data_IF_970106314041
#
_entry.id   IF_970106314041
#
_cell.length_a   1.000
_cell.length_b   1.000
_cell.length_c   1.000
_cell.angle_alpha   90.00
_cell.angle_beta   90.00
_cell.angle_gamma   90.00
#
_symmetry.space_group_name_H-M   'P 1'
#
loop_
_entity.id
_entity.type
_entity.pdbx_description
1 polymer ?
#
# COMPACT_ATOMS: atom_id res chain seq x y z
N UNK A 1 -42.37 -59.11 -0.63
CA UNK A 1 -43.32 -58.64 -1.33
C UNK A 1 -43.30 -57.42 -1.45
N UNK A 2 -42.20 -57.34 -2.93
CA UNK A 2 -42.13 -57.87 -3.93
C UNK A 2 -43.09 -56.91 -4.74
N UNK A 3 -42.58 -56.21 -6.41
CA UNK A 3 -41.23 -56.40 -7.18
C UNK A 3 -41.27 -55.52 -7.80
N UNK A 4 -40.17 -54.87 -8.60
CA UNK A 4 -38.97 -55.35 -9.33
C UNK A 4 -39.15 -55.10 -10.75
N UNK A 5 -38.91 -55.08 -11.47
CA UNK A 5 -38.61 -55.14 -13.55
C UNK A 5 -39.80 -54.00 -14.22
N UNK A 6 -38.89 -53.46 -15.50
CA UNK A 6 -37.83 -54.05 -15.84
C UNK A 6 -37.42 -53.38 -17.14
N UNK A 7 -35.98 -53.49 -17.84
CA UNK A 7 -36.15 -53.00 -19.36
C UNK A 7 -34.79 -51.89 -19.44
N UNK A 8 -34.01 -52.03 -19.59
CA UNK A 8 -33.26 -53.00 -20.93
C UNK A 8 -31.66 -53.07 -20.87
N UNK A 9 -30.50 -53.87 -21.49
CA UNK A 9 -29.45 -54.26 -21.78
C UNK A 9 -29.30 -54.14 -23.38
N UNK A 10 -28.04 -54.30 -23.16
CA UNK A 10 -26.81 -54.16 -23.20
C UNK A 10 -25.46 -53.67 -24.61
N UNK A 11 -24.74 -53.52 -23.99
CA UNK A 11 -23.33 -53.27 -25.17
C UNK A 11 -23.01 -54.28 -26.00
N UNK A 12 -21.92 -54.09 -27.33
CA UNK A 12 -20.69 -53.07 -27.26
C UNK A 12 -20.08 -52.37 -28.55
N UNK A 13 -18.56 -52.10 -27.89
CA UNK A 13 -17.79 -51.98 -29.62
C UNK A 13 -17.01 -50.55 -29.82
N UNK A 14 -15.35 -51.33 -30.17
CA UNK A 14 -14.22 -50.37 -29.35
C UNK A 14 -14.07 -49.38 -31.10
N UNK A 15 -12.86 -48.28 -30.61
CA UNK A 15 -11.98 -48.03 -31.94
C UNK A 15 -12.37 -46.55 -32.42
N UNK A 16 -10.60 -45.78 -31.77
CA UNK A 16 -10.62 -44.87 -32.89
C UNK A 16 -9.64 -43.74 -31.60
N UNK A 17 -8.12 -43.84 -31.73
CA UNK A 17 -7.06 -42.70 -31.99
C UNK A 17 -7.37 -42.12 -33.05
N UNK A 18 -7.17 -40.42 -32.66
CA UNK A 18 -6.01 -39.82 -32.58
C UNK A 18 -6.23 -38.04 -32.60
N UNK A 19 -5.33 -37.76 -32.42
CA UNK A 19 -4.74 -36.20 -31.39
C UNK A 19 -5.00 -34.55 -31.67
N UNK A 20 -4.83 -34.04 -30.43
CA UNK A 20 -4.55 -32.56 -31.07
C UNK A 20 -5.61 -31.81 -30.29
N UNK A 21 -5.68 -31.17 -29.03
CA UNK A 21 -5.95 -29.80 -28.38
C UNK A 21 -4.65 -29.38 -27.67
N UNK A 22 -3.49 -28.47 -28.25
CA UNK A 22 -2.36 -28.02 -27.16
C UNK A 22 -2.71 -27.00 -26.08
N UNK A 23 -2.20 -27.00 -24.56
CA UNK A 23 -2.42 -26.83 -23.44
C UNK A 23 -2.88 -25.16 -24.06
N UNK A 24 -3.88 -24.94 -23.41
CA UNK A 24 -4.64 -23.30 -23.21
C UNK A 24 -3.78 -22.79 -22.59
N UNK A 25 -2.89 -21.72 -23.21
CA UNK A 25 -2.11 -21.03 -22.49
C UNK A 25 -2.78 -20.08 -21.62
N UNK A 26 -3.16 -20.66 -20.33
CA UNK A 26 -3.90 -19.69 -18.86
C UNK A 26 -3.21 -18.61 -19.47
N UNK A 27 -4.20 -17.61 -19.36
CA UNK A 27 -3.76 -16.46 -19.03
C UNK A 27 -4.19 -16.16 -17.45
N UNK A 28 -3.10 -15.20 -17.10
CA UNK A 28 -3.05 -15.78 -15.59
C UNK A 28 -4.15 -14.66 -15.42
N UNK A 29 -5.04 -15.22 -14.14
CA UNK A 29 -6.33 -14.77 -13.52
C UNK A 29 -5.78 -13.86 -12.73
N UNK A 30 -5.54 -12.78 -13.05
CA UNK A 30 -5.24 -11.52 -11.91
C UNK A 30 -6.11 -11.50 -11.03
N UNK A 31 -5.54 -11.99 -9.73
CA UNK A 31 -6.50 -12.10 -8.62
C UNK A 31 -6.88 -10.82 -8.16
N UNK A 32 -8.48 -10.58 -8.00
CA UNK A 32 -9.05 -9.53 -7.68
C UNK A 32 -8.80 -9.19 -6.51
N UNK A 33 -7.45 -8.02 -6.15
CA UNK A 33 -7.69 -7.89 -4.59
C UNK A 33 -8.86 -7.42 -4.25
N UNK A 34 -8.61 -7.38 -2.49
CA UNK A 34 -9.39 -6.78 -2.04
C UNK A 34 -9.59 -5.17 -1.56
N UNK A 35 -9.40 -4.57 -2.72
CA UNK A 35 -9.44 -3.09 -2.86
C UNK A 35 -11.07 -2.48 -2.79
N UNK A 36 -11.56 -2.36 -1.63
CA UNK A 36 -12.86 -1.72 -1.68
C UNK A 36 -12.99 -0.43 -2.75
N UNK A 37 -13.89 -0.85 -3.79
CA UNK A 37 -13.85 0.69 -4.47
C UNK A 37 -14.60 0.16 -6.07
N UNK A 38 -15.40 1.38 -6.46
CA UNK A 38 -15.89 0.83 -7.52
C UNK A 38 -15.16 1.33 -8.56
N UNK A 39 -14.69 0.17 -9.76
CA UNK A 39 -13.76 0.26 -10.88
C UNK A 39 -14.87 1.70 -11.61
N UNK A 40 -14.01 2.55 -11.90
CA UNK A 40 -14.85 3.63 -12.61
C UNK A 40 -13.98 3.54 -14.44
N UNK A 41 -12.87 2.95 -14.63
CA UNK A 41 -12.16 3.11 -15.62
C UNK A 41 -10.86 2.96 -15.66
N UNK A 42 -9.99 2.98 -16.96
CA UNK A 42 -8.48 2.76 -16.71
C UNK A 42 -7.62 3.52 -17.73
N UNK A 43 -7.54 4.72 -17.67
CA UNK A 43 -7.05 5.61 -18.11
C UNK A 43 -5.41 5.65 -18.25
N UNK A 44 -4.77 5.34 -19.81
CA UNK A 44 -3.65 4.98 -19.57
C UNK A 44 -3.29 3.47 -19.06
N UNK A 45 -4.38 3.10 -19.22
CA UNK A 45 -3.82 1.23 -18.48
C UNK A 45 -4.31 1.02 -17.45
N UNK A 46 -4.16 2.22 -16.72
CA UNK A 46 -4.08 2.35 -14.85
C UNK A 46 -5.60 2.26 -14.59
N UNK A 47 -5.91 0.86 -13.32
CA UNK A 47 -7.28 1.42 -13.15
C UNK A 47 -7.74 2.23 -12.59
N UNK A 48 -8.66 3.09 -12.29
CA UNK A 48 -9.43 3.94 -11.40
C UNK A 48 -10.15 3.62 -10.50
N UNK A 49 -10.14 3.41 -9.03
CA UNK A 49 -11.45 3.06 -8.10
C UNK A 49 -12.21 4.25 -7.67
N UNK A 50 -13.51 3.99 -7.31
CA UNK A 50 -14.35 5.10 -6.43
C UNK A 50 -14.33 4.51 -5.29
N UNK A 51 -13.60 4.99 -3.92
CA UNK A 51 -14.11 4.10 -2.79
C UNK A 51 -15.81 4.96 -2.25
N UNK A 52 -16.42 4.33 -1.34
CA UNK A 52 -17.04 4.56 -0.58
C UNK A 52 -17.70 6.04 -0.39
N UNK A 53 -16.07 6.40 0.50
CA UNK A 53 -16.45 7.68 1.15
C UNK A 53 -16.55 9.08 0.49
N UNK A 54 -15.73 8.79 -0.95
CA UNK A 54 -16.35 9.80 -1.75
C UNK A 54 -17.57 10.31 -2.10
N UNK A 55 -18.25 9.41 -2.13
CA UNK A 55 -19.98 10.02 -2.30
C UNK A 55 -20.56 10.50 -0.72
N UNK A 56 -19.88 10.09 0.70
CA UNK A 56 -20.05 11.24 1.35
C UNK A 56 -19.50 12.34 1.40
N UNK A 57 -18.37 12.67 1.16
CA UNK A 57 -17.85 13.93 0.81
C UNK A 57 -18.55 14.66 -0.40
N UNK A 58 -18.58 13.51 -1.58
CA UNK A 58 -19.59 14.90 -2.63
C UNK A 58 -21.33 14.94 -1.82
N UNK A 59 -21.64 14.33 -1.37
CA UNK A 59 -22.60 15.00 -0.29
C UNK A 59 -22.66 15.74 0.28
N UNK A 60 -21.27 16.10 1.11
CA UNK A 60 -20.88 17.38 2.10
C UNK A 60 -20.70 18.22 1.42
N UNK A 61 -20.10 18.28 0.28
CA UNK A 61 -19.39 19.80 -0.72
C UNK A 61 -20.85 19.88 -1.19
N UNK A 62 -21.67 19.05 -1.51
CA UNK A 62 -23.22 19.48 -2.65
C UNK A 62 -24.04 20.34 -1.36
N UNK A 63 -24.42 19.96 0.02
CA UNK A 63 -24.46 20.29 0.73
C UNK A 63 -24.21 22.10 1.07
N UNK A 64 -22.64 22.09 1.65
CA UNK A 64 -22.10 23.36 2.03
C UNK A 64 -22.12 23.85 1.03
N UNK A 65 -21.85 23.94 -0.84
CA UNK A 65 -21.60 24.73 -1.56
C UNK A 65 -23.15 25.27 -1.79
N UNK A 66 -23.98 24.25 -1.46
CA UNK A 66 -25.45 24.43 -1.81
C UNK A 66 -26.36 25.67 -1.04
N UNK A 67 -25.83 25.70 0.31
CA UNK A 67 -25.93 26.68 0.68
C UNK A 67 -25.07 28.09 0.48
N UNK A 68 -23.72 27.93 0.53
CA UNK A 68 -23.45 29.14 -0.53
C UNK A 68 -24.57 29.58 -1.35
N UNK A 69 -24.76 28.88 -2.25
CA UNK A 69 -25.36 29.09 -3.99
C UNK A 69 -26.20 30.06 -3.00
N UNK A 70 -26.99 29.72 -2.05
CA UNK A 70 -28.30 30.73 -1.66
C UNK A 70 -27.98 32.07 -1.33
N UNK A 71 -27.05 32.56 -0.84
CA UNK A 71 -26.27 33.97 -0.97
C UNK A 71 -25.83 34.90 -1.66
N UNK A 72 -25.96 34.03 -2.52
CA UNK A 72 -25.18 34.19 -4.06
C UNK A 72 -26.13 34.49 -5.51
N UNK A 73 -26.77 33.49 -5.34
CA UNK A 73 -28.08 33.19 -6.21
C UNK A 73 -29.25 32.79 -5.76
N UNK A 74 -29.71 33.46 -4.84
CA UNK A 74 -31.33 33.28 -4.76
C UNK A 74 -32.35 33.02 -5.01
N UNK A 75 -32.48 33.63 -6.32
CA UNK A 75 -33.33 32.93 -7.54
C UNK A 75 -33.37 31.05 -7.93
N UNK A 76 -32.50 31.04 -7.68
CA UNK A 76 -32.32 29.19 -8.00
C UNK A 76 -33.08 28.22 -7.27
N UNK A 77 -33.17 28.45 -5.88
CA UNK A 77 -34.63 27.73 -5.00
C UNK A 77 -34.12 26.45 -5.27
N UNK A 78 -34.55 25.29 -5.12
CA UNK A 78 -33.80 23.69 -5.07
C UNK A 78 -32.50 23.41 -6.00
N UNK A 79 -33.09 24.40 -7.42
CA UNK A 79 -31.69 23.49 -8.39
C UNK A 79 -30.27 24.05 -8.11
N UNK A 80 -29.92 25.06 -6.95
CA UNK A 80 -28.63 24.82 -6.41
C UNK A 80 -28.16 24.29 -6.23
N UNK A 81 -28.78 23.01 -5.28
CA UNK A 81 -28.23 21.63 -5.16
C UNK A 81 -28.06 21.11 -6.16
N UNK A 82 -28.29 21.22 -7.05
CA UNK A 82 -27.99 20.19 -8.48
C UNK A 82 -26.43 20.89 -8.97
N UNK A 83 -26.53 22.61 -9.12
CA UNK A 83 -25.56 22.97 -9.02
C UNK A 83 -24.08 22.39 -8.22
N UNK A 84 -25.16 22.65 -7.09
CA UNK A 84 -23.54 21.81 -6.05
C UNK A 84 -23.38 20.87 -6.45
N UNK A 85 -23.88 20.02 -6.76
CA UNK A 85 -23.53 18.31 -6.98
C UNK A 85 -22.81 18.40 -8.24
N UNK A 86 -23.01 19.26 -9.58
CA UNK A 86 -22.09 19.24 -10.85
C UNK A 86 -20.91 19.87 -9.80
N UNK A 87 -20.60 20.85 -9.24
CA UNK A 87 -19.57 21.32 -8.46
C UNK A 87 -18.60 20.49 -7.82
N UNK A 88 -19.32 19.37 -6.68
CA UNK A 88 -18.57 18.79 -6.07
C UNK A 88 -17.89 17.49 -7.65
N UNK A 89 -18.64 16.99 -8.52
CA UNK A 89 -18.36 16.32 -9.37
C UNK A 89 -16.92 16.68 -9.87
N UNK A 90 -17.18 17.96 -11.14
CA UNK A 90 -16.48 18.40 -11.71
C UNK A 90 -14.85 19.16 -11.08
N UNK A 91 -14.92 19.37 -9.60
CA UNK A 91 -13.73 19.62 -8.51
C UNK A 91 -13.36 18.21 -8.32
N UNK A 92 -13.95 16.63 -8.22
CA UNK A 92 -13.31 15.76 -8.33
C UNK A 92 -12.62 15.55 -9.55
N UNK A 93 -13.36 15.71 -10.56
CA UNK A 93 -12.71 15.39 -11.80
C UNK A 93 -11.54 16.30 -11.89
N UNK A 94 -11.13 17.65 -11.32
CA UNK A 94 -9.89 18.51 -11.31
C UNK A 94 -8.92 17.22 -10.51
N UNK A 95 -9.77 16.79 -9.28
CA UNK A 95 -8.32 16.32 -9.15
C UNK A 95 -7.93 14.95 -9.11
N UNK A 96 -8.83 14.59 -10.22
CA UNK A 96 -8.16 12.95 -10.69
C UNK A 96 -7.26 13.13 -11.71
N UNK A 97 -7.36 14.79 -12.67
CA UNK A 97 -6.35 15.09 -13.72
C UNK A 97 -5.36 15.67 -12.64
N UNK A 98 -5.67 16.09 -11.70
CA UNK A 98 -4.14 16.60 -10.89
C UNK A 98 -3.62 14.82 -10.39
N UNK A 99 -4.11 13.90 -9.70
CA UNK A 99 -3.31 12.20 -10.15
C UNK A 99 -3.37 11.67 -11.10
N UNK A 100 -3.97 12.21 -12.53
CA UNK A 100 -3.81 11.30 -13.58
C UNK A 100 -2.14 12.39 -13.77
N UNK A 101 -1.66 13.36 -13.54
CA UNK A 101 -0.68 14.05 -14.06
C UNK A 101 0.78 13.53 -13.42
N UNK A 102 0.46 13.08 -11.91
CA UNK A 102 1.39 12.06 -10.99
C UNK A 102 1.68 10.59 -12.08
N UNK A 103 0.69 9.99 -12.39
CA UNK A 103 0.49 8.63 -13.07
C UNK A 103 1.30 8.59 -14.50
N UNK A 104 0.54 9.93 -14.96
CA UNK A 104 2.13 9.64 -16.43
C UNK A 104 2.93 10.15 -16.24
N UNK A 105 3.58 11.26 -15.25
CA UNK A 105 4.73 11.28 -15.41
C UNK A 105 5.48 9.71 -14.58
N UNK A 106 4.90 9.15 -13.72
CA UNK A 106 5.75 7.63 -13.32
C UNK A 106 5.62 6.49 -14.20
N UNK A 107 4.75 6.45 -15.18
CA UNK A 107 4.75 5.91 -16.68
C UNK A 107 5.77 6.57 -17.42
N UNK A 108 6.06 7.62 -17.37
CA UNK A 108 6.89 8.31 -18.32
C UNK A 108 8.88 7.95 -17.67
N UNK A 109 8.64 7.70 -16.67
CA UNK A 109 10.11 6.89 -15.75
C UNK A 109 9.77 5.11 -15.94
N UNK A 110 8.61 4.94 -15.90
CA UNK A 110 8.82 3.91 -16.40
C UNK A 110 8.71 2.79 -14.87
N UNK A 111 7.86 3.50 -13.94
CA UNK A 111 7.48 3.10 -12.54
C UNK A 111 6.15 2.59 -12.72
N UNK A 112 5.96 1.27 -12.16
CA UNK A 112 4.82 0.80 -12.10
C UNK A 112 4.02 1.43 -11.02
N UNK A 113 2.68 1.47 -12.03
CA UNK A 113 1.06 2.13 -11.03
C UNK A 113 0.69 0.99 -11.19
N UNK A 114 0.06 1.09 -9.76
CA UNK A 114 -0.61 -0.29 -9.59
C UNK A 114 -2.16 -0.12 -9.97
N UNK A 115 -2.63 1.16 -9.38
CA UNK A 115 -4.50 1.83 -9.45
C UNK A 115 -3.83 3.20 -8.58
N UNK A 116 -4.92 3.98 -9.12
CA UNK A 116 -5.35 5.14 -8.60
C UNK A 116 -7.18 4.73 -7.77
N UNK A 117 -6.96 5.26 -6.47
CA UNK A 117 -8.31 5.77 -5.91
C UNK A 117 -8.71 7.06 -5.44
N UNK A 118 -10.09 7.25 -6.06
CA UNK A 118 -10.88 7.97 -5.20
C UNK A 118 -11.43 7.98 -4.04
N UNK A 119 -10.43 8.86 -3.29
CA UNK A 119 -11.14 8.67 -1.59
C UNK A 119 -11.60 10.05 -0.91
N UNK A 120 -11.83 10.15 0.90
CA UNK A 120 -12.32 10.76 1.34
C UNK A 120 -11.36 12.44 0.98
N UNK A 121 -9.89 12.10 1.26
CA UNK A 121 -9.00 13.10 1.33
C UNK A 121 -8.12 13.87 0.01
N UNK A 122 -9.03 13.07 -1.14
CA UNK A 122 -8.45 13.29 -2.79
C UNK A 122 -8.66 12.12 -3.48
N UNK A 123 -7.46 11.99 -4.00
CA UNK A 123 -6.58 10.85 -5.10
C UNK A 123 -5.60 10.17 -4.21
N UNK A 124 -5.51 9.03 -4.61
CA UNK A 124 -3.69 8.32 -3.87
C UNK A 124 -3.60 7.48 -5.42
N UNK A 125 -2.47 7.68 -5.67
CA UNK A 125 -1.78 7.15 -6.90
C UNK A 125 -0.82 5.64 -6.28
N UNK A 126 -1.59 4.80 -6.15
CA UNK A 126 -0.50 3.31 -5.87
C UNK A 126 0.59 3.01 -6.50
N UNK A 127 2.02 3.91 -6.78
CA UNK A 127 3.04 3.93 -7.52
C UNK A 127 3.64 2.58 -6.76
N UNK A 128 4.03 1.60 -7.32
CA UNK A 128 4.96 0.39 -6.49
C UNK A 128 6.25 0.45 -6.00
N UNK A 129 7.19 1.26 -6.85
CA UNK A 129 8.77 1.72 -7.06
C UNK A 129 8.66 3.37 -6.61
N UNK A 130 9.56 3.09 -5.23
CA UNK A 130 10.04 4.67 -5.09
C UNK A 130 11.18 5.00 -6.76
N UNK A 131 11.08 6.80 -6.77
CA UNK A 131 11.91 7.26 -7.61
C UNK A 131 13.58 6.41 -7.31
N UNK A 132 14.45 6.48 -8.39
CA UNK A 132 15.54 5.69 -8.07
C UNK A 132 16.71 6.87 -8.14
N UNK A 133 16.34 8.31 -8.75
CA UNK A 133 17.03 9.72 -8.37
C UNK A 133 16.10 11.25 -7.92
N UNK A 134 16.80 11.32 -7.08
CA UNK A 134 16.23 12.94 -6.44
C UNK A 134 15.36 13.82 -7.50
N UNK A 135 16.13 14.53 -8.83
CA UNK A 135 15.30 14.92 -9.79
C UNK A 135 14.55 14.65 -10.41
N UNK A 136 14.20 13.23 -10.61
CA UNK A 136 12.64 12.34 -11.00
C UNK A 136 11.84 12.62 -9.82
N UNK A 137 12.30 12.64 -8.72
CA UNK A 137 10.81 12.39 -7.31
C UNK A 137 10.58 14.02 -7.69
N UNK A 138 11.60 15.03 -7.54
CA UNK A 138 11.29 16.19 -7.18
C UNK A 138 10.46 16.53 -8.57
N UNK A 139 10.67 15.97 -9.89
CA UNK A 139 9.59 16.34 -11.23
C UNK A 139 8.47 15.68 -10.66
N UNK A 140 8.62 14.25 -10.60
CA UNK A 140 7.36 13.34 -10.66
C UNK A 140 6.52 14.08 -9.06
N UNK A 141 6.94 14.23 -7.99
CA UNK A 141 5.78 15.47 -7.00
C UNK A 141 5.61 16.69 -7.50
N UNK A 142 6.39 17.41 -8.40
CA UNK A 142 5.61 18.40 -8.76
C UNK A 142 4.58 18.94 -9.93
N UNK A 143 4.34 17.74 -10.35
CA UNK A 143 4.05 17.78 -11.68
C UNK A 143 2.33 17.88 -11.38
N UNK A 144 1.69 16.83 -10.39
CA UNK A 144 0.61 17.51 -9.75
C UNK A 144 0.22 19.13 -9.48
N UNK A 145 0.69 19.67 -8.29
CA UNK A 145 0.78 20.95 -8.14
C UNK A 145 0.77 21.84 -9.66
N UNK A 146 1.53 21.52 -10.48
CA UNK A 146 1.59 22.43 -12.17
C UNK A 146 0.33 22.21 -12.25
N UNK A 147 0.02 21.42 -12.62
CA UNK A 147 -0.99 21.30 -13.51
C UNK A 147 -2.51 21.35 -12.96
N UNK A 148 -2.59 21.50 -11.13
CA UNK A 148 -3.33 22.27 -10.94
C UNK A 148 -3.67 23.41 -10.70
N UNK A 149 -2.19 24.30 -11.04
CA UNK A 149 -2.08 25.99 -10.93
C UNK A 149 -2.71 25.95 -12.60
N UNK A 150 -1.98 25.12 -13.51
CA UNK A 150 -2.97 25.59 -15.03
C UNK A 150 -4.50 25.32 -15.22
N UNK A 151 -4.33 24.19 -13.88
CA UNK A 151 -6.37 24.19 -14.15
C UNK A 151 -7.08 25.46 -13.92
N UNK A 152 -6.51 26.19 -12.88
CA UNK A 152 -6.59 27.10 -11.95
C UNK A 152 -6.77 28.33 -13.16
N UNK A 153 -5.40 28.81 -13.57
CA UNK A 153 -5.80 29.46 -14.97
C UNK A 153 -6.21 28.99 -16.09
N UNK A 154 -6.82 28.16 -15.90
CA UNK A 154 -7.67 27.66 -17.44
C UNK A 154 -9.17 27.87 -16.88
N UNK A 155 -9.18 28.36 -15.81
CA UNK A 155 -10.86 28.40 -15.62
C UNK A 155 -10.73 30.27 -14.97
N UNK A 156 -9.82 30.77 -14.79
CA UNK A 156 -9.79 32.13 -14.86
C UNK A 156 -10.07 32.98 -16.20
N UNK A 157 -9.68 32.58 -16.79
CA UNK A 157 -9.74 32.78 -18.60
C UNK A 157 -10.84 33.16 -19.07
N UNK A 158 -11.92 32.04 -18.88
CA UNK A 158 -13.26 32.36 -19.70
C UNK A 158 -13.97 32.59 -18.25
N UNK A 159 -13.65 32.94 -16.99
CA UNK A 159 -14.22 33.80 -15.90
C UNK A 159 -14.05 35.29 -16.23
N UNK A 160 -13.58 35.59 -17.35
CA UNK A 160 -12.97 37.24 -17.74
C UNK A 160 -14.25 37.82 -18.30
N UNK A 161 -15.04 36.48 -19.18
CA UNK A 161 -15.90 36.86 -20.28
C UNK A 161 -17.50 36.70 -19.61
N UNK A 162 -17.65 36.14 -18.16
CA UNK A 162 -19.08 36.05 -17.64
C UNK A 162 -19.04 36.54 -16.59
N UNK A 163 -20.65 37.18 -15.90
CA UNK A 163 -21.21 38.01 -15.19
C UNK A 163 -20.48 36.87 -13.98
N UNK A 164 -19.96 37.23 -12.47
CA UNK A 164 -19.80 36.59 -11.87
C UNK A 164 -21.17 36.15 -10.83
N UNK A 165 -22.58 36.70 -11.15
CA UNK A 165 -23.79 36.67 -10.54
C UNK A 165 -24.13 35.79 -11.47
N UNK A 166 -23.95 34.88 -11.84
CA UNK A 166 -24.35 33.43 -13.02
C UNK A 166 -24.06 32.39 -12.84
N UNK A 167 -24.42 31.39 -12.91
CA UNK A 167 -24.18 29.92 -12.62
C UNK A 167 -22.78 29.48 -12.77
N UNK A 168 -22.60 30.02 -14.39
CA UNK A 168 -21.16 29.79 -14.92
C UNK A 168 -20.10 30.27 -14.15
N UNK A 169 -20.50 31.83 -13.87
CA UNK A 169 -19.35 32.78 -13.36
C UNK A 169 -18.67 32.09 -11.73
N UNK A 170 -19.87 31.81 -10.99
CA UNK A 170 -19.80 30.75 -9.78
C UNK A 170 -19.06 29.34 -9.78
N UNK A 171 -19.54 28.41 -10.94
CA UNK A 171 -18.82 27.46 -11.16
C UNK A 171 -17.51 27.74 -11.16
N UNK A 172 -16.90 28.22 -12.59
CA UNK A 172 -15.56 28.72 -12.68
C UNK A 172 -14.98 29.34 -11.49
N UNK A 173 -15.39 30.45 -10.91
CA UNK A 173 -14.54 30.84 -9.34
C UNK A 173 -14.20 29.87 -8.65
N UNK A 174 -15.30 28.96 -8.15
CA UNK A 174 -15.28 28.17 -7.94
C UNK A 174 -13.80 26.99 -7.66
N UNK A 175 -14.38 26.43 -9.16
CA UNK A 175 -13.36 25.77 -9.71
C UNK A 175 -12.07 25.82 -9.65
N UNK A 176 -11.27 27.34 -10.23
CA UNK A 176 -10.24 28.11 -10.15
C UNK A 176 -10.13 28.58 -8.45
N UNK A 177 -10.44 28.67 -7.82
CA UNK A 177 -10.50 28.41 -6.32
C UNK A 177 -10.19 27.66 -5.66
N UNK A 178 -10.36 26.32 -6.13
CA UNK A 178 -10.07 25.03 -5.21
C UNK A 178 -9.28 24.50 -6.12
N UNK A 179 -8.95 24.78 -7.13
CA UNK A 179 -7.84 24.06 -7.67
C UNK A 179 -6.57 24.74 -7.16
N UNK A 180 -6.73 26.28 -6.87
CA UNK A 180 -5.63 27.01 -6.55
C UNK A 180 -5.30 26.57 -5.33
N UNK A 181 -6.35 26.52 -4.52
CA UNK A 181 -6.54 25.32 -3.33
C UNK A 181 -5.41 24.41 -3.20
N UNK A 182 -5.71 23.75 -4.04
CA UNK A 182 -4.88 22.21 -4.18
C UNK A 182 -3.68 22.45 -4.49
N UNK A 183 -3.19 23.49 -4.94
CA UNK A 183 -1.90 23.15 -5.78
C UNK A 183 -0.87 24.04 -4.57
N UNK A 184 -1.82 24.67 -3.90
CA UNK A 184 -1.02 25.74 -2.61
C UNK A 184 -1.08 24.68 -1.43
N UNK A 185 -1.54 24.13 -1.15
CA UNK A 185 -1.45 22.49 -0.01
C UNK A 185 -0.72 21.85 -0.05
N UNK A 186 -0.89 21.26 -1.80
CA UNK A 186 0.38 20.34 -2.07
C UNK A 186 1.85 21.07 -2.44
N UNK A 187 1.59 21.76 -2.37
CA UNK A 187 3.44 22.93 -2.65
C UNK A 187 3.53 23.17 -1.18
N UNK A 188 3.08 22.93 0.29
CA UNK A 188 3.31 23.04 1.41
C UNK A 188 4.75 22.08 1.68
N UNK A 189 5.90 22.66 2.58
CA UNK A 189 6.88 22.07 2.45
C UNK A 189 6.82 20.81 3.87
N UNK A 190 6.19 19.54 3.54
CA UNK A 190 6.01 18.73 4.61
C UNK A 190 5.33 17.32 4.26
N UNK A 191 5.81 16.13 4.76
CA UNK A 191 5.13 14.78 4.20
C UNK A 191 3.42 14.50 5.11
N UNK A 192 2.69 14.30 4.58
CA UNK A 192 2.65 13.49 3.17
C UNK A 192 2.32 14.19 1.98
N UNK A 193 2.33 15.54 1.85
CA UNK A 193 1.99 16.42 1.00
C UNK A 193 3.47 16.47 -0.18
N UNK A 194 2.54 16.45 -1.81
CA UNK A 194 3.93 16.45 -2.57
C UNK A 194 4.95 17.41 -2.63
N UNK A 195 5.08 18.94 -2.08
CA UNK A 195 6.08 19.62 -1.51
C UNK A 195 6.76 19.07 -0.42
N UNK A 196 6.11 17.77 0.20
CA UNK A 196 7.10 17.40 1.27
C UNK A 196 7.78 16.51 0.64
N UNK A 197 7.11 15.68 -0.64
CA UNK A 197 8.24 15.03 -1.12
C UNK A 197 9.12 15.59 -2.06
N UNK A 198 8.69 17.38 -2.38
CA UNK A 198 9.91 17.86 -3.69
C UNK A 198 11.32 18.38 -2.53
N UNK A 199 10.64 18.63 -0.91
CA UNK A 199 11.39 18.66 -0.17
C UNK A 199 12.54 17.58 0.20
N UNK A 200 11.97 16.91 0.47
CA UNK A 200 12.72 15.02 0.22
C UNK A 200 13.97 14.99 -0.62
N UNK A 201 13.45 15.18 -1.99
CA UNK A 201 14.11 15.10 -3.08
C UNK A 201 15.26 16.24 -2.87
N UNK A 202 15.27 17.55 -2.71
CA UNK A 202 16.33 18.36 -2.34
C UNK A 202 17.24 17.62 -1.03
N UNK A 203 16.67 17.90 0.18
CA UNK A 203 17.41 17.13 0.69
C UNK A 203 18.14 15.60 0.53
N UNK A 204 17.80 14.84 -0.09
CA UNK A 204 18.24 13.58 -0.39
C UNK A 204 19.42 14.28 -1.49
N UNK A 205 19.20 14.88 -2.26
CA UNK A 205 20.07 15.58 -3.55
C UNK A 205 21.85 16.15 -2.66
N UNK A 206 20.79 16.88 -1.41
CA UNK A 206 22.20 17.35 -0.56
C UNK A 206 23.44 16.57 0.16
N UNK A 207 22.64 15.39 0.85
CA UNK A 207 22.87 14.57 1.67
C UNK A 207 23.35 13.25 1.51
N UNK A 208 22.58 12.94 0.27
CA UNK A 208 23.33 12.19 -0.69
C UNK A 208 22.41 10.34 -0.24
N UNK A 209 21.61 10.80 1.28
CA UNK A 209 20.85 9.98 1.19
C UNK A 209 19.65 9.73 1.47
N UNK A 210 18.21 9.30 1.01
CA UNK A 210 17.21 9.16 0.67
C UNK A 210 16.31 9.47 2.01
N UNK A 211 17.17 8.35 2.99
CA UNK A 211 16.39 8.31 4.39
C UNK A 211 16.03 9.64 5.22
N UNK A 212 17.62 10.50 4.82
CA UNK A 212 17.61 11.85 5.67
C UNK A 212 16.68 12.98 5.33
N UNK A 213 16.71 12.96 3.94
CA UNK A 213 15.12 13.20 2.88
C UNK A 213 13.98 12.98 3.98
N UNK A 214 13.56 11.64 3.70
CA UNK A 214 12.28 11.76 4.17
C UNK A 214 12.38 12.22 5.98
N UNK A 215 13.31 11.70 6.62
CA UNK A 215 13.23 12.55 7.73
C UNK A 215 13.01 13.97 8.18
N UNK A 216 13.78 14.92 7.40
CA UNK A 216 13.75 15.63 7.06
C UNK A 216 12.22 16.17 6.81
N UNK A 217 12.23 16.06 5.81
CA UNK A 217 10.16 16.60 5.30
C UNK A 217 9.55 15.54 6.12
N UNK A 218 9.80 14.79 6.72
CA UNK A 218 8.60 14.39 7.92
C UNK A 218 8.61 15.17 9.22
N UNK A 219 9.58 15.26 9.42
CA UNK A 219 9.87 16.40 10.84
C UNK A 219 9.21 18.08 10.51
N UNK A 220 9.53 18.88 8.87
CA UNK A 220 9.38 19.97 8.31
C UNK A 220 7.36 19.62 8.53
N UNK A 221 6.74 18.33 7.86
CA UNK A 221 5.72 18.41 7.85
C UNK A 221 4.66 18.23 9.36
N UNK A 222 5.70 17.66 10.17
CA UNK A 222 5.14 17.17 11.75
C UNK A 222 4.84 18.97 12.23
N UNK A 223 6.25 19.78 11.65
CA UNK A 223 6.38 21.05 12.23
C UNK A 223 5.06 21.56 12.07
N UNK A 224 4.52 22.12 10.54
CA UNK A 224 3.79 22.67 9.51
C UNK A 224 2.34 21.97 10.30
N UNK A 225 1.84 20.81 10.99
CA UNK A 225 0.87 20.35 11.61
C UNK A 225 0.93 21.04 12.43
N UNK A 226 1.47 21.92 13.58
CA UNK A 226 1.73 22.25 14.75
C UNK A 226 1.21 23.72 14.21
N UNK A 227 1.84 24.13 13.32
CA UNK A 227 1.68 25.87 12.98
C UNK A 227 0.18 25.82 12.52
N UNK A 228 -0.55 25.09 11.80
CA UNK A 228 -1.83 24.76 11.55
C UNK A 228 -2.73 24.88 12.55
N UNK A 229 -2.57 23.75 13.49
CA UNK A 229 -3.30 23.71 14.11
C UNK A 229 -3.44 25.06 15.19
N UNK A 230 -2.42 25.81 15.47
CA UNK A 230 -1.67 27.01 16.38
C UNK A 230 -2.48 28.19 15.68
N UNK A 231 -2.14 28.25 14.57
CA UNK A 231 -2.09 29.52 13.81
C UNK A 231 -3.39 29.84 13.05
N UNK A 232 -3.71 28.99 12.62
CA UNK A 232 -5.47 29.07 11.97
C UNK A 232 -6.07 29.31 12.82
N UNK A 233 -6.41 29.53 14.25
CA UNK A 233 -7.24 29.78 15.38
C UNK A 233 -6.72 30.99 15.05
N UNK A 234 -5.94 31.43 15.72
CA UNK A 234 -4.84 32.68 15.60
C UNK A 234 -5.29 33.88 14.73
N UNK A 235 -5.28 33.38 13.37
CA UNK A 235 -5.21 34.21 12.11
C UNK A 235 -6.77 34.54 11.89
N UNK A 236 -7.45 33.57 12.50
CA UNK A 236 -9.02 33.95 12.75
C UNK A 236 -9.27 34.74 13.86
N UNK A 237 -8.70 34.58 14.71
CA UNK A 237 -9.10 35.39 16.26
C UNK A 237 -8.16 37.27 15.86
N UNK A 238 -7.64 37.09 14.79
CA UNK A 238 -7.11 38.68 14.66
C UNK A 238 -7.65 39.18 13.90
N UNK A 239 -8.43 38.69 12.77
CA UNK A 239 -9.18 39.74 11.97
C UNK A 239 -8.10 39.74 10.57
N UNK A 240 -6.94 38.83 10.60
CA UNK A 240 -6.06 38.70 9.69
C UNK A 240 -6.53 38.85 8.40
N UNK A 241 -7.63 37.21 8.34
CA UNK A 241 -8.33 36.75 6.71
C UNK A 241 -9.26 37.73 6.68
N UNK A 242 -9.76 39.15 7.48
CA UNK A 242 -10.51 40.22 6.54
C UNK A 242 -11.97 39.75 7.38
N UNK A 243 -12.22 38.79 7.95
CA UNK A 243 -13.56 38.35 8.70
C UNK A 243 -13.81 39.62 9.45
N UNK A 244 -15.00 40.51 9.05
CA UNK A 244 -15.51 41.51 9.90
C UNK A 244 -15.96 41.09 11.50
N UNK A 245 -15.15 42.05 11.92
CA UNK A 245 -14.73 41.63 13.76
C UNK A 245 -16.60 41.83 14.65
N UNK A 246 -17.84 41.99 13.73
CA UNK A 246 -18.47 42.23 13.93
C UNK A 246 -19.92 41.09 14.93
N UNK A 247 -19.18 39.73 14.33
CA UNK A 247 -19.96 38.58 14.90
C UNK A 247 -18.93 37.27 14.49
N UNK A 248 -18.22 37.36 16.07
CA UNK A 248 -17.79 36.14 16.19
C UNK A 248 -18.75 35.37 17.21
N UNK A 249 -19.27 34.53 16.29
CA UNK A 249 -20.04 33.30 17.11
C UNK A 249 -19.21 32.17 17.36
N UNK A 250 -19.26 31.94 18.84
CA UNK A 250 -18.30 30.71 19.36
C UNK A 250 -18.15 29.47 18.47
N UNK A 251 -19.08 29.16 17.92
CA UNK A 251 -19.55 27.83 17.17
C UNK A 251 -18.69 28.30 15.93
N UNK A 252 -18.41 29.36 15.04
CA UNK A 252 -17.15 29.65 14.08
C UNK A 252 -15.96 29.47 14.73
N UNK A 253 -15.33 30.07 15.71
CA UNK A 253 -14.08 29.62 16.75
C UNK A 253 -14.39 28.65 16.80
N UNK A 254 -15.47 27.22 17.58
CA UNK A 254 -14.91 26.00 17.92
C UNK A 254 -14.81 25.16 16.02
N UNK A 255 -15.50 25.65 14.90
CA UNK A 255 -15.40 24.42 14.21
C UNK A 255 -14.35 25.04 13.22
N UNK A 256 -13.65 26.46 13.31
CA UNK A 256 -12.17 26.16 12.68
C UNK A 256 -10.75 25.61 13.36
N UNK A 257 -11.13 25.27 14.75
CA UNK A 257 -10.12 24.50 15.69
C UNK A 257 -10.36 23.24 15.23
N UNK A 258 -11.30 22.96 15.46
CA UNK A 258 -11.96 21.42 14.94
C UNK A 258 -11.24 21.17 13.26
N UNK A 259 -11.63 21.78 12.44
CA UNK A 259 -11.14 22.23 11.35
C UNK A 259 -9.40 21.89 11.17
N UNK A 260 -8.91 22.90 12.00
CA UNK A 260 -7.63 22.53 12.23
C UNK A 260 -6.82 21.58 12.94
N UNK A 261 -7.49 20.97 14.04
CA UNK A 261 -7.40 19.47 14.91
C UNK A 261 -6.98 18.73 13.59
N UNK A 262 -8.41 18.74 12.87
CA UNK A 262 -8.09 17.53 11.95
C UNK A 262 -7.27 17.32 10.79
N UNK A 263 -7.01 18.80 10.03
CA UNK A 263 -5.73 18.73 9.23
C UNK A 263 -4.72 18.54 9.96
N UNK A 264 -4.70 19.47 11.18
CA UNK A 264 -3.58 18.19 12.27
C UNK A 264 -3.11 17.08 12.17
N UNK A 265 -4.35 16.28 13.17
CA UNK A 265 -4.00 15.06 13.06
C UNK A 265 -3.69 14.57 11.45
N UNK A 266 -4.47 14.70 10.32
CA UNK A 266 -4.18 14.10 8.82
C UNK A 266 -2.38 14.34 8.83
N UNK A 267 -1.99 15.87 8.56
CA UNK A 267 -0.48 15.87 8.49
C UNK A 267 -0.02 15.22 9.08
N UNK A 268 0.52 15.17 10.85
CA UNK A 268 1.15 14.89 11.89
C UNK A 268 0.72 12.91 11.46
N UNK A 269 -0.83 12.15 11.34
CA UNK A 269 -0.30 10.90 10.88
C UNK A 269 0.39 10.32 9.54
N UNK A 270 -0.16 11.27 8.96
CA UNK A 270 0.56 10.91 7.59
C UNK A 270 2.06 11.12 7.04
N UNK A 271 2.70 11.94 7.93
CA UNK A 271 4.20 12.50 7.90
C UNK A 271 4.65 11.17 8.99
N UNK A 272 4.07 10.79 9.77
CA UNK A 272 4.14 9.53 10.98
C UNK A 272 4.09 8.27 9.87
N UNK A 273 3.27 8.04 9.65
CA UNK A 273 3.25 6.80 8.17
C UNK A 273 4.20 7.04 7.58
N UNK A 274 4.83 7.87 7.04
CA UNK A 274 5.53 7.68 5.41
C UNK A 274 7.06 7.93 6.36
N UNK A 275 7.25 8.06 7.49
CA UNK A 275 8.33 7.58 8.23
C UNK A 275 8.17 6.29 8.48
N UNK A 276 7.48 5.39 8.91
CA UNK A 276 7.46 4.48 9.37
C UNK A 276 7.68 3.30 8.13
N UNK A 277 6.99 3.90 6.75
CA UNK A 277 7.35 2.95 5.67
C UNK A 277 8.63 3.25 4.99
N UNK A 278 9.44 4.12 5.40
CA UNK A 278 10.49 4.60 4.74
C UNK A 278 11.40 4.11 5.49
N UNK A 279 11.49 3.80 7.12
CA UNK A 279 12.25 2.98 7.59
C UNK A 279 12.03 1.43 7.67
N UNK A 280 10.88 0.60 7.23
CA UNK A 280 10.21 -0.66 7.16
C UNK A 280 11.30 -0.42 5.47
N UNK A 281 11.05 -0.22 4.80
CA UNK A 281 11.67 -0.12 3.87
C UNK A 281 12.98 -0.28 3.52
N UNK A 282 13.70 0.27 4.19
CA UNK A 282 15.59 0.63 4.43
C UNK A 282 15.46 -0.48 5.01
N UNK A 283 15.27 -1.23 6.00
CA UNK A 283 15.49 -2.65 6.63
C UNK A 283 15.51 -3.51 5.59
N UNK A 284 14.29 -3.92 4.66
CA UNK A 284 13.63 -4.63 3.86
C UNK A 284 15.08 -5.62 3.43
N UNK A 285 16.10 -4.77 2.93
CA UNK A 285 17.12 -5.75 2.46
C UNK A 285 17.61 -6.59 3.29
N UNK A 286 18.18 -6.56 4.56
CA UNK A 286 18.26 -6.81 5.90
C UNK A 286 17.74 -8.56 6.13
N UNK A 287 16.44 -8.77 5.51
CA UNK A 287 15.92 -9.63 5.61
C UNK A 287 16.02 -10.55 4.66
N UNK A 288 17.65 -11.17 4.72
CA UNK A 288 17.91 -12.61 3.66
C UNK A 288 17.35 -13.49 3.99
N UNK A 289 16.81 -14.48 3.50
CA UNK A 289 16.69 -16.06 3.59
C UNK A 289 18.26 -16.72 4.52
N UNK A 290 18.81 -16.34 3.19
CA UNK A 290 20.84 -16.78 3.82
C UNK A 290 21.01 -16.62 5.12
N UNK A 291 20.84 -15.24 5.43
CA UNK A 291 21.12 -15.02 6.76
C UNK A 291 20.53 -15.25 8.20
N UNK A 292 19.30 -15.49 8.02
CA UNK A 292 18.17 -16.10 8.90
C UNK A 292 17.75 -17.15 9.16
N UNK A 293 18.97 -18.04 8.04
CA UNK A 293 18.47 -19.56 8.06
C UNK A 293 19.07 -20.16 8.85
N UNK A 294 18.71 -21.31 9.71
CA UNK A 294 19.70 -22.06 10.34
C UNK A 294 20.17 -23.47 9.49
N UNK A 295 21.47 -23.61 9.93
CA UNK A 295 21.93 -24.60 9.05
C UNK A 295 21.19 -25.98 9.77
N UNK A 296 21.09 -26.55 8.72
CA UNK A 296 20.38 -28.14 9.42
C UNK A 296 21.34 -29.24 8.50
N UNK A 297 20.72 -30.00 9.31
CA UNK A 297 21.74 -31.53 8.93
C UNK A 297 20.60 -32.36 8.96
N UNK A 298 21.04 -32.83 7.79
CA UNK A 298 20.04 -34.31 6.77
C UNK A 298 19.73 -35.42 7.74
N UNK A 299 18.62 -36.25 7.77
CA UNK A 299 19.05 -37.27 8.71
C UNK A 299 17.91 -38.13 8.14
N UNK A 300 17.85 -39.53 7.94
CA UNK A 300 17.19 -40.76 7.44
C UNK A 300 16.10 -40.77 8.54
N UNK A 301 14.44 -40.74 8.40
CA UNK A 301 13.16 -40.78 8.82
C UNK A 301 13.45 -41.92 10.05
N UNK A 302 14.32 -43.02 9.93
CA UNK A 302 14.12 -44.01 10.72
C UNK A 302 15.32 -43.40 11.87
N UNK A 303 15.96 -42.21 12.14
CA UNK A 303 17.19 -41.64 12.90
C UNK A 303 16.22 -41.80 14.33
N UNK A 304 16.75 -42.29 15.34
CA UNK A 304 16.49 -41.38 16.68
C UNK A 304 16.64 -40.23 17.44
N UNK A 305 16.26 -39.31 17.22
CA UNK A 305 15.78 -38.19 17.85
C UNK A 305 16.79 -37.81 18.81
N UNK A 306 17.24 -38.49 19.56
CA UNK A 306 18.60 -38.33 20.77
C UNK A 306 19.90 -38.32 19.56
N UNK A 307 19.66 -39.31 18.26
CA UNK A 307 21.36 -39.29 17.44
C UNK A 307 21.05 -38.40 16.62
N UNK A 308 19.54 -37.76 15.98
CA UNK A 308 20.04 -36.67 15.24
C UNK A 308 20.18 -35.40 15.65
N UNK A 309 19.89 -35.16 17.37
CA UNK A 309 20.20 -34.02 18.13
C UNK A 309 21.56 -34.16 18.49
N UNK A 310 22.75 -34.92 18.42
CA UNK A 310 23.68 -35.03 18.89
C UNK A 310 24.45 -34.86 17.93
N UNK A 311 23.81 -35.25 16.53
CA UNK A 311 24.74 -34.79 14.78
C UNK A 311 24.79 -33.69 14.90
N UNK A 312 23.69 -32.67 15.12
CA UNK A 312 22.97 -31.64 14.72
C UNK A 312 23.98 -30.56 15.91
N UNK A 313 24.01 -31.09 17.29
CA UNK A 313 25.17 -30.55 17.73
C UNK A 313 26.67 -30.50 17.66
N UNK A 314 27.46 -31.77 16.96
CA UNK A 314 28.65 -31.72 16.61
C UNK A 314 28.86 -31.18 15.06
N UNK A 315 27.84 -30.99 14.51
CA UNK A 315 27.86 -29.86 13.37
C UNK A 315 27.32 -28.61 13.12
N UNK A 316 27.38 -27.93 14.71
CA UNK A 316 27.12 -26.75 15.51
C UNK A 316 25.30 -26.45 14.21
N UNK A 317 24.51 -27.55 13.89
CA UNK A 317 23.45 -27.12 13.11
C UNK A 317 22.28 -26.71 14.17
N UNK A 318 21.62 -25.79 13.85
CA UNK A 318 20.36 -26.06 14.91
C UNK A 318 18.61 -26.29 13.89
N UNK A 319 19.00 -26.97 13.24
CA UNK A 319 17.59 -27.31 12.41
C UNK A 319 17.73 -29.15 11.58
N UNK A 320 17.10 -30.07 11.66
CA UNK A 320 16.78 -31.38 11.07
C UNK A 320 16.02 -31.45 10.21
N UNK A 321 16.71 -31.77 8.81
CA UNK A 321 15.66 -31.82 7.49
C UNK A 321 16.17 -33.54 7.28
N UNK A 322 14.72 -34.01 7.38
CA UNK A 322 14.19 -35.94 7.05
C UNK A 322 14.84 -35.82 5.59
N UNK A 323 15.51 -36.85 5.20
CA UNK A 323 15.76 -36.90 3.76
C UNK A 323 15.39 -38.46 3.31
N UNK A 324 15.20 -38.59 2.35
CA UNK A 324 15.38 -40.07 1.75
C UNK A 324 17.25 -40.60 1.49
N UNK A 325 17.03 -42.35 1.57
CA UNK A 325 18.00 -42.71 1.22
C UNK A 325 18.99 -42.42 0.08
N UNK A 326 18.36 -41.55 -0.43
CA UNK A 326 18.99 -41.04 -1.77
C UNK A 326 19.39 -39.13 -1.19
N UNK A 327 19.14 -39.13 -0.44
CA UNK A 327 19.50 -37.46 0.49
C UNK A 327 18.75 -36.33 -0.04
N UNK A 328 17.48 -36.86 -1.13
CA UNK A 328 16.42 -35.70 -0.95
C UNK A 328 15.74 -35.68 -0.03
N UNK A 329 15.30 -34.36 0.31
CA UNK A 329 14.68 -33.65 1.46
C UNK A 329 13.35 -34.33 1.24
N UNK A 330 12.27 -35.06 2.14
CA UNK A 330 11.24 -35.28 2.16
C UNK A 330 10.19 -34.44 3.24
N UNK A 331 10.92 -34.13 4.88
CA UNK A 331 10.71 -33.19 5.58
C UNK A 331 11.53 -32.54 6.55
N UNK A 332 10.31 -31.43 7.03
CA UNK A 332 11.55 -30.35 7.81
C UNK A 332 11.01 -30.82 9.61
N UNK A 333 11.82 -30.77 10.25
CA UNK A 333 11.67 -31.39 12.13
C UNK A 333 11.26 -29.71 12.38
N UNK A 334 9.96 -30.01 12.90
CA UNK A 334 9.56 -28.83 13.82
C UNK A 334 10.00 -28.85 14.88
N UNK A 335 10.43 -27.17 15.43
CA UNK A 335 11.04 -27.24 16.26
C UNK A 335 10.08 -27.51 17.96
N UNK A 336 8.89 -26.63 17.26
CA UNK A 336 8.30 -27.66 18.68
C UNK A 336 7.79 -29.02 18.93
N UNK A 337 7.88 -29.67 18.16
CA UNK A 337 7.63 -31.15 18.79
C UNK A 337 9.06 -31.83 19.01
N UNK A 338 10.55 -30.89 18.81
CA UNK A 338 11.31 -31.65 19.36
C UNK A 338 11.24 -31.25 20.81
N UNK A 339 10.62 -29.98 21.26
CA UNK A 339 10.69 -29.24 22.64
C UNK A 339 9.89 -30.34 23.56
N UNK A 340 8.57 -30.48 22.75
CA UNK A 340 7.63 -31.68 23.01
C UNK A 340 8.06 -32.81 23.71
N UNK A 341 9.15 -33.30 23.46
CA UNK A 341 9.35 -34.48 23.70
C UNK A 341 10.37 -34.74 24.76
N UNK A 342 10.16 -35.66 26.01
CA UNK A 342 10.56 -35.63 27.49
C UNK A 342 12.44 -36.44 27.01
N UNK A 343 13.17 -35.86 27.54
CA UNK A 343 14.70 -36.39 27.06
C UNK A 343 14.84 -37.73 27.41
N UNK A 344 14.06 -38.77 28.05
CA UNK A 344 13.89 -40.34 28.10
C UNK A 344 13.58 -40.85 27.18
N UNK A 345 12.82 -39.88 26.33
CA UNK A 345 12.12 -40.87 25.24
C UNK A 345 12.75 -40.44 23.96
N UNK A 346 13.42 -39.21 24.00
CA UNK A 346 14.14 -38.69 22.68
C UNK A 346 14.80 -39.92 22.02
N UNK A 347 15.29 -41.13 22.73
CA UNK A 347 16.09 -42.20 22.06
C UNK A 347 15.15 -42.94 21.46
N UNK A 348 14.01 -42.73 21.91
CA UNK A 348 12.84 -44.54 21.40
C UNK A 348 11.90 -43.48 19.76
N UNK A 349 12.03 -41.98 19.90
CA UNK A 349 11.21 -41.26 18.97
C UNK A 349 11.99 -41.15 17.92
N UNK A 350 11.76 -41.70 16.47
CA UNK A 350 12.12 -41.74 15.48
C UNK A 350 11.84 -39.97 15.03
N UNK A 351 12.76 -39.62 14.09
CA UNK A 351 12.80 -37.99 13.64
C UNK A 351 11.26 -37.78 13.02
N UNK A 352 11.27 -39.19 11.92
CA UNK A 352 10.07 -39.23 10.79
C UNK A 352 8.54 -38.32 11.99
N UNK A 353 8.40 -38.88 12.90
CA UNK A 353 7.34 -38.56 13.95
C UNK A 353 7.11 -36.77 14.27
N UNK A 354 8.09 -36.48 13.87
CA UNK A 354 8.36 -35.08 14.30
C UNK A 354 8.60 -34.01 13.46
N UNK A 355 8.51 -34.60 11.97
CA UNK A 355 8.56 -33.90 10.51
C UNK A 355 7.14 -33.74 10.42
N UNK A 356 7.32 -32.30 9.36
CA UNK A 356 6.15 -32.23 8.60
C UNK A 356 6.87 -32.45 7.41
N UNK A 357 6.14 -32.73 6.10
CA UNK A 357 6.21 -32.99 4.51
C UNK A 357 6.59 -31.70 4.23
N UNK A 358 7.59 -31.82 3.15
CA UNK A 358 7.83 -30.69 2.43
C UNK A 358 7.01 -30.45 1.11
N UNK A 359 6.17 -29.75 0.84
CA UNK A 359 5.03 -28.92 -0.32
C UNK A 359 6.66 -28.35 -1.42
N UNK A 360 6.28 -28.05 -2.93
CA UNK A 360 6.63 -26.97 -3.34
C UNK A 360 6.71 -25.74 -3.04
N UNK A 361 5.10 -25.36 -2.32
CA UNK A 361 5.40 -24.07 -1.55
C UNK A 361 6.10 -23.85 -0.33
N UNK A 362 6.81 -24.89 0.62
CA UNK A 362 8.05 -24.50 1.79
C UNK A 362 9.05 -23.95 0.84
N UNK A 363 9.93 -24.73 -0.22
CA UNK A 363 10.91 -24.50 -0.84
C UNK A 363 11.36 -23.10 -1.34
N UNK A 364 12.33 -22.68 0.35
CA UNK A 364 12.91 -21.15 -0.46
C UNK A 364 14.23 -20.84 -1.18
N UNK A 365 14.44 -20.19 -2.10
CA UNK A 365 15.78 -20.03 -2.79
C UNK A 365 16.55 -19.29 -1.86
N UNK A 366 17.94 -19.51 -1.27
CA UNK A 366 18.82 -18.63 -0.34
C UNK A 366 19.13 -17.39 -0.54
N UNK A 367 18.92 -17.15 -1.45
CA UNK A 367 19.07 -15.57 -2.23
C UNK A 367 17.96 -14.85 -1.94
N UNK A 368 16.73 -15.41 -1.76
CA UNK A 368 15.52 -14.73 -1.21
C UNK A 368 15.70 -13.84 -0.34
N UNK A 369 15.36 -12.34 -0.68
CA UNK A 369 15.41 -11.14 0.64
C UNK A 369 14.39 -10.13 -0.04
N UNK A 370 14.07 -9.47 1.12
CA UNK A 370 13.20 -8.14 1.32
C UNK A 370 11.98 -9.02 0.96
N UNK A 371 11.28 -8.05 0.19
CA UNK A 371 9.59 -8.04 -0.38
C UNK A 371 9.40 -9.70 -0.97
N UNK A 372 9.96 -9.62 -1.86
CA UNK A 372 10.08 -11.05 -2.21
C UNK A 372 10.19 -12.25 -1.37
N UNK A 373 10.66 -12.21 -0.32
CA UNK A 373 10.98 -13.16 1.01
C UNK A 373 9.53 -13.49 1.40
N UNK A 374 8.79 -11.95 1.63
CA UNK A 374 8.08 -11.57 3.05
C UNK A 374 6.47 -12.36 2.05
N UNK A 375 6.67 -11.69 0.31
CA UNK A 375 5.55 -12.27 -0.52
C UNK A 375 5.49 -13.93 -0.67
N UNK A 376 6.58 -14.56 -0.40
CA UNK A 376 6.59 -15.96 -1.03
C UNK A 376 5.94 -16.69 0.64
N UNK A 377 6.49 -16.24 1.62
CA UNK A 377 6.35 -16.84 2.95
C UNK A 377 4.83 -16.70 3.37
N UNK A 378 4.19 -15.31 2.99
CA UNK A 378 2.56 -15.11 2.75
C UNK A 378 1.93 -16.02 1.82
N UNK A 379 2.21 -16.08 0.68
CA UNK A 379 1.85 -16.93 -0.84
C UNK A 379 1.56 -18.38 0.21
N UNK A 380 2.41 -18.72 0.98
CA UNK A 380 2.81 -20.21 1.63
C UNK A 380 2.91 -20.21 2.89
N UNK A 381 1.56 -20.03 3.81
CA UNK A 381 2.24 -19.68 5.05
C UNK A 381 2.50 -21.53 6.20
N UNK A 382 3.47 -21.37 6.73
CA UNK A 382 3.89 -22.14 7.34
C UNK A 382 4.65 -22.40 8.86
N UNK A 383 5.47 -22.63 9.50
CA UNK A 383 6.04 -22.66 10.57
C UNK A 383 7.51 -22.86 9.97
N UNK A 384 7.63 -23.42 9.18
CA UNK A 384 9.14 -24.11 8.79
C UNK A 384 9.33 -24.14 7.38
N UNK A 385 10.03 -23.63 6.74
CA UNK A 385 10.58 -24.03 5.38
C UNK A 385 11.84 -24.06 4.95
N UNK A 386 11.77 -25.57 3.86
CA UNK A 386 13.42 -25.65 3.36
C UNK A 386 13.71 -24.38 2.53
N UNK A 387 15.28 -23.95 2.95
CA UNK A 387 15.85 -23.42 2.70
C UNK A 387 17.09 -24.17 1.56
N UNK A 388 17.11 -23.63 0.03
CA UNK A 388 17.56 -24.20 -0.64
C UNK A 388 18.81 -23.38 -1.17
N UNK A 389 19.89 -24.20 -1.98
CA UNK A 389 20.92 -23.28 -3.10
C UNK A 389 19.94 -23.33 -4.47
N UNK A 390 20.63 -23.03 -5.15
CA UNK A 390 20.30 -22.68 -6.46
C UNK A 390 20.39 -23.87 -7.27
N UNK A 391 21.79 -24.68 -7.16
CA UNK A 391 22.49 -26.44 -7.02
C UNK A 391 21.13 -27.43 -6.76
N UNK A 392 19.77 -26.63 -5.97
CA UNK A 392 18.80 -27.52 -5.25
C UNK A 392 19.45 -28.21 -4.10
N UNK A 393 20.69 -27.97 -3.56
CA UNK A 393 21.44 -28.50 -2.37
C UNK A 393 20.66 -28.12 -0.79
N UNK A 394 20.78 -28.16 0.00
CA UNK A 394 20.01 -28.23 1.20
C UNK A 394 21.21 -26.98 1.83
N UNK A 395 20.73 -25.66 1.73
CA UNK A 395 21.41 -25.00 2.73
C UNK A 395 20.63 -24.54 4.14
N UNK A 396 19.35 -25.00 4.77
CA UNK A 396 19.34 -25.10 5.77
C UNK A 396 17.78 -25.05 6.00
N UNK A 397 17.19 -24.46 7.47
CA UNK A 397 15.48 -24.43 7.60
C UNK A 397 15.54 -23.01 7.60
N UNK A 398 14.63 -21.89 7.56
CA UNK A 398 14.37 -20.73 7.67
C UNK A 398 12.75 -20.96 8.78
N UNK A 399 12.96 -20.34 9.81
CA UNK A 399 11.77 -20.12 10.48
C UNK A 399 11.14 -19.04 10.41
N UNK A 400 9.28 -19.00 10.78
CA UNK A 400 8.82 -18.01 10.46
C UNK A 400 9.39 -16.90 11.36
N UNK A 401 9.09 -17.41 13.09
CA UNK A 401 9.69 -16.81 14.31
C UNK A 401 11.20 -16.07 14.08
N UNK A 402 11.91 -16.71 13.08
CA UNK A 402 13.23 -15.95 12.84
C UNK A 402 13.04 -15.04 11.90
N UNK A 403 11.98 -15.08 11.43
CA UNK A 403 11.96 -13.93 10.33
C UNK A 403 10.92 -12.42 11.10
N UNK A 404 10.22 -12.97 11.28
CA UNK A 404 8.99 -12.16 12.81
C UNK A 404 10.37 -11.33 13.69
N UNK A 405 11.41 -12.24 14.03
CA UNK A 405 12.10 -11.45 15.24
C UNK A 405 13.04 -10.51 14.34
N UNK A 406 13.64 -10.59 13.29
CA UNK A 406 14.32 -10.41 12.53
C UNK A 406 13.54 -9.22 12.15
N UNK A 407 12.45 -8.73 11.99
CA UNK A 407 11.86 -7.60 11.18
C UNK A 407 11.60 -6.80 12.72
N UNK A 408 10.99 -7.16 13.69
CA UNK A 408 11.15 -6.71 14.63
C UNK A 408 12.37 -5.69 15.50
N UNK A 409 13.31 -6.19 15.26
CA UNK A 409 14.97 -6.04 15.44
C UNK A 409 14.89 -4.81 14.64
N UNK A 410 14.56 -5.14 13.36
CA UNK A 410 15.27 -4.15 12.25
C UNK A 410 14.18 -2.85 12.33
N UNK A 411 13.03 -3.01 13.23
CA UNK A 411 12.27 -1.91 13.27
C UNK A 411 12.78 -1.05 14.49
N UNK A 412 13.14 -1.68 15.17
CA UNK A 412 13.21 -0.70 16.63
C UNK A 412 14.74 -0.06 16.49
N UNK A 413 15.72 -0.86 15.59
CA UNK A 413 17.08 -0.21 15.18
C UNK A 413 16.77 1.80 14.92
N UNK A 414 17.36 2.64 15.36
CA UNK A 414 18.12 3.82 15.19
C UNK A 414 18.71 4.05 13.98
N UNK A 415 17.70 4.84 12.45
CA UNK A 415 18.70 4.52 12.05
C UNK A 415 19.90 5.79 11.63
N UNK A 416 20.60 4.84 10.67
CA UNK A 416 22.44 5.13 11.21
C UNK A 416 22.90 6.20 10.60
#
# INVERSE_FOLDING_TARGET
MDESGDSGRPQPGAGGTDPGTGPDKGKPRRTAEPGGGLLMGRPFGVPVYVAPSWFVVAALITWVFGGQLDRVLPDLGGLRYLVALFFAIAFYASVLVHELAHTVAALRYKLPVRRIQLQFFGGVSEIEKESETPGREFVLAFVGPLLSLVLGGLFYVPLQFVEAGTVPGVLLAGLMISNLIVAAFNLLPGLPLDGGRMLRAVVWKITGKPMSGTVAAAWVGRGLAVTVLIGLPLLTHTGALGNDTSEISGVETVTDALLAAILCAIIWTGAGNSLRMARLREHLPDLRARTLTRRAVPVESATPLSEALRRANDAGARALVVVDGQGSPKGVVREAAIVGVPEHRRPWVAVSGLAQDITDGMKVPAELAGEALLDRLKATPATEYLVVEETGEIYGVLSTADVERAFVKAMARPSA
#
